data_IF_884857084985
#
_entry.id   IF_884857084985
#
_cell.length_a   1.000
_cell.length_b   1.000
_cell.length_c   1.000
_cell.angle_alpha   90.00
_cell.angle_beta   90.00
_cell.angle_gamma   90.00
#
_symmetry.space_group_name_H-M   'P 1'
#
loop_
_entity.id
_entity.type
_entity.pdbx_description
1 polymer ?
#
# COMPACT_ATOMS: atom_id res chain seq x y z
N UNK A 1 -5.83 29.27 -30.58
CA UNK A 1 -5.59 30.06 -29.48
C UNK A 1 -3.39 29.64 -29.57
N UNK A 2 -2.60 30.07 -30.30
CA UNK A 2 -1.18 29.29 -30.00
C UNK A 2 -1.15 28.81 -28.69
N UNK A 3 -0.39 28.03 -28.08
CA UNK A 3 -0.49 27.35 -26.73
C UNK A 3 0.31 28.69 -26.00
N UNK A 4 1.54 29.30 -26.66
CA UNK A 4 2.50 30.55 -26.13
C UNK A 4 1.33 31.74 -25.68
N UNK A 5 0.56 31.97 -26.82
CA UNK A 5 -0.10 33.46 -26.16
C UNK A 5 -1.22 33.06 -24.92
N UNK A 6 -1.94 31.62 -24.58
CA UNK A 6 -2.40 31.66 -23.66
C UNK A 6 -1.50 31.86 -22.44
N UNK A 7 0.09 30.87 -22.66
CA UNK A 7 0.82 31.23 -21.37
C UNK A 7 1.47 32.73 -21.05
N UNK A 8 1.20 33.29 -22.32
CA UNK A 8 1.64 34.89 -21.79
C UNK A 8 0.85 35.48 -21.56
N UNK A 9 -0.75 35.15 -21.72
CA UNK A 9 -1.97 35.91 -21.11
C UNK A 9 -1.91 35.30 -19.41
N UNK A 10 -1.69 34.12 -18.75
CA UNK A 10 -1.37 33.80 -17.83
C UNK A 10 -0.37 34.46 -17.09
N UNK A 11 0.57 34.77 -17.82
CA UNK A 11 1.77 35.13 -16.84
C UNK A 11 1.73 36.98 -16.84
N UNK A 12 1.03 37.39 -17.56
CA UNK A 12 0.61 39.13 -17.69
C UNK A 12 -0.23 39.64 -16.69
N UNK A 13 -1.68 38.35 -16.37
CA UNK A 13 -2.40 38.85 -15.53
C UNK A 13 -2.23 38.60 -14.28
N UNK A 14 -1.23 37.73 -14.01
CA UNK A 14 -0.75 37.59 -12.70
C UNK A 14 -0.33 38.93 -11.65
N UNK A 15 0.14 39.89 -11.95
CA UNK A 15 0.09 41.22 -11.18
C UNK A 15 -1.07 41.45 -10.46
N UNK A 16 -2.12 41.41 -11.93
CA UNK A 16 -3.50 42.17 -11.67
C UNK A 16 -4.66 41.47 -10.20
N UNK A 17 -4.57 40.02 -10.87
CA UNK A 17 -4.95 38.97 -9.64
C UNK A 17 -4.82 39.10 -8.57
N UNK A 18 -3.22 39.42 -8.26
CA UNK A 18 -2.76 39.55 -6.78
C UNK A 18 -3.60 41.17 -6.51
N UNK A 19 -3.01 42.06 -7.30
CA UNK A 19 -3.28 43.51 -6.57
C UNK A 19 -5.10 43.52 -6.44
N UNK A 20 -5.77 42.41 -7.10
CA UNK A 20 -7.43 42.52 -6.93
C UNK A 20 -7.45 41.96 -5.03
N UNK A 21 -7.11 40.95 -5.01
CA UNK A 21 -6.91 39.85 -4.07
C UNK A 21 -8.47 38.63 -4.18
N UNK A 22 -8.01 37.88 -3.46
CA UNK A 22 -9.47 37.23 -3.04
C UNK A 22 -10.94 36.70 -3.09
N UNK A 23 -10.87 38.37 -2.42
CA UNK A 23 -12.16 39.05 -1.80
C UNK A 23 -12.62 39.99 -2.50
N UNK A 24 -11.92 40.12 -3.97
CA UNK A 24 -12.89 40.83 -5.24
C UNK A 24 -14.25 40.12 -5.82
N UNK A 25 -15.65 40.81 -5.97
CA UNK A 25 -16.43 40.51 -5.72
C UNK A 25 -16.77 40.10 -7.20
N UNK A 26 -16.61 41.32 -7.87
CA UNK A 26 -16.60 40.58 -9.47
C UNK A 26 -15.00 39.35 -10.37
N UNK A 27 -14.10 39.47 -9.17
CA UNK A 27 -13.58 38.37 -9.98
C UNK A 27 -14.06 36.92 -9.82
N UNK A 28 -14.72 36.64 -8.28
CA UNK A 28 -15.17 35.85 -7.90
C UNK A 28 -16.84 35.15 -8.62
N UNK A 29 -16.88 36.35 -9.15
CA UNK A 29 -18.37 36.50 -9.77
C UNK A 29 -17.47 35.51 -11.39
N UNK A 30 -16.63 36.18 -11.92
CA UNK A 30 -16.18 35.86 -13.01
C UNK A 30 -15.55 34.11 -13.11
N UNK A 31 -14.90 34.06 -11.81
CA UNK A 31 -14.77 32.29 -11.58
C UNK A 31 -15.89 31.52 -11.27
N UNK A 32 -17.19 31.99 -11.12
CA UNK A 32 -18.68 31.28 -11.27
C UNK A 32 -19.07 31.25 -12.64
N UNK A 33 -18.74 32.28 -13.56
CA UNK A 33 -19.51 32.16 -14.92
C UNK A 33 -18.54 32.05 -15.78
N UNK A 34 -17.22 31.87 -16.00
CA UNK A 34 -16.57 31.85 -17.00
C UNK A 34 -16.90 30.63 -18.19
N UNK A 35 -16.35 31.22 -19.29
CA UNK A 35 -17.41 30.38 -20.42
C UNK A 35 -16.48 29.00 -20.37
N UNK A 36 -17.04 27.98 -21.41
CA UNK A 36 -16.38 26.68 -21.50
C UNK A 36 -15.09 27.06 -22.23
N UNK A 37 -13.78 26.26 -22.13
CA UNK A 37 -12.62 26.92 -22.75
C UNK A 37 -11.86 27.61 -21.84
N UNK A 38 -12.02 28.19 -20.58
CA UNK A 38 -11.34 28.97 -19.91
C UNK A 38 -11.43 28.29 -18.57
N UNK A 39 -11.00 27.45 -18.05
CA UNK A 39 -10.61 26.65 -16.91
C UNK A 39 -9.11 26.60 -16.74
N UNK A 40 -8.55 26.67 -17.67
CA UNK A 40 -7.01 26.94 -17.25
C UNK A 40 -6.75 28.08 -17.03
N UNK A 41 -7.18 29.07 -17.39
CA UNK A 41 -7.54 30.56 -16.87
C UNK A 41 -7.78 30.46 -15.20
N UNK A 42 -8.82 29.77 -15.03
CA UNK A 42 -9.86 30.27 -13.95
C UNK A 42 -9.09 29.23 -12.98
N UNK A 43 -8.57 27.98 -13.20
CA UNK A 43 -7.27 27.81 -12.58
C UNK A 43 -6.04 28.18 -11.95
N UNK A 44 -5.83 28.89 -12.92
CA UNK A 44 -4.65 29.93 -12.66
C UNK A 44 -4.66 30.69 -11.56
N UNK A 45 -6.20 31.51 -11.84
CA UNK A 45 -6.49 32.59 -11.18
C UNK A 45 -6.75 32.07 -9.86
N UNK A 46 -7.05 30.74 -9.29
CA UNK A 46 -7.71 29.96 -7.95
C UNK A 46 -6.08 29.95 -7.52
N UNK A 47 -5.34 29.49 -7.98
CA UNK A 47 -3.62 28.86 -8.14
C UNK A 47 -3.17 30.87 -7.11
N UNK A 48 -2.83 31.50 -8.16
CA UNK A 48 -2.74 32.79 -7.25
C UNK A 48 -3.46 33.07 -6.15
N UNK A 49 -4.90 32.95 -5.90
CA UNK A 49 -5.37 33.30 -4.55
C UNK A 49 -5.01 32.31 -3.57
N UNK A 50 -4.45 31.24 -3.55
CA UNK A 50 -4.11 30.30 -2.66
C UNK A 50 -2.39 30.46 -2.56
N UNK A 51 -1.57 31.15 -3.46
CA UNK A 51 -0.19 31.20 -3.29
C UNK A 51 0.45 31.43 -1.84
N UNK A 52 -0.48 32.79 -1.42
CA UNK A 52 0.01 33.02 0.25
C UNK A 52 -0.85 33.36 1.21
N UNK A 53 -1.65 32.51 1.38
CA UNK A 53 -2.43 32.49 2.69
C UNK A 53 -3.38 31.40 2.20
N UNK A 54 -4.05 31.15 3.37
CA UNK A 54 -5.10 30.41 3.75
C UNK A 54 -6.72 30.48 2.53
N UNK A 55 -7.46 30.16 1.88
CA UNK A 55 -8.75 30.37 1.15
C UNK A 55 -10.07 30.35 1.92
N UNK A 56 -10.03 31.63 1.72
CA UNK A 56 -11.67 32.02 2.68
C UNK A 56 -12.79 30.88 2.27
N UNK A 57 -13.44 31.03 3.39
CA UNK A 57 -14.56 30.22 3.41
C UNK A 57 -15.68 30.13 2.18
N UNK A 58 -15.83 31.59 0.93
CA UNK A 58 -16.22 32.15 0.49
C UNK A 58 -15.71 31.02 -0.74
N UNK A 59 -14.07 31.41 -0.95
CA UNK A 59 -13.93 30.55 -1.92
C UNK A 59 -14.08 29.14 -1.93
N UNK A 60 -13.57 28.19 -1.33
CA UNK A 60 -13.64 26.84 -0.83
C UNK A 60 -15.25 26.63 -1.10
N UNK A 61 -16.58 27.75 -0.56
CA UNK A 61 -17.78 26.87 -1.25
C UNK A 61 -18.07 27.25 -2.62
N UNK A 62 -17.15 28.28 -3.04
CA UNK A 62 -17.62 28.90 -4.36
C UNK A 62 -16.80 27.71 -5.41
N UNK A 63 -15.61 27.21 -4.81
CA UNK A 63 -15.09 26.20 -5.84
C UNK A 63 -15.32 24.98 -5.69
N UNK A 64 -16.17 24.42 -4.78
CA UNK A 64 -16.79 23.06 -4.65
C UNK A 64 -18.31 23.15 -5.55
N UNK A 65 -18.98 24.64 -5.23
CA UNK A 65 -19.97 24.37 -6.32
C UNK A 65 -19.52 24.02 -7.81
N UNK A 66 -18.97 24.52 -8.00
CA UNK A 66 -18.66 24.49 -9.46
C UNK A 66 -18.18 23.52 -10.04
N UNK A 67 -16.82 22.88 -8.82
CA UNK A 67 -16.81 21.10 -9.34
C UNK A 67 -17.45 20.07 -9.93
N UNK A 68 -18.70 20.36 -8.63
CA UNK A 68 -19.92 19.71 -8.31
C UNK A 68 -20.58 20.08 -9.81
N UNK A 69 -20.89 21.09 -10.01
CA UNK A 69 -22.04 21.44 -11.53
C UNK A 69 -21.52 21.42 -12.60
N UNK A 70 -19.76 21.67 -12.97
CA UNK A 70 -19.56 21.46 -14.03
C UNK A 70 -18.51 20.50 -14.37
N UNK A 71 -18.15 19.12 -13.79
CA UNK A 71 -16.95 18.45 -13.68
C UNK A 71 -15.82 18.64 -13.91
N UNK A 72 -15.33 20.23 -13.22
CA UNK A 72 -13.98 20.96 -13.63
C UNK A 72 -13.14 19.36 -13.21
N UNK A 73 -11.78 19.50 -13.51
CA UNK A 73 -10.79 19.22 -13.47
C UNK A 73 -10.26 19.08 -11.90
N UNK A 74 -10.11 17.55 -11.07
CA UNK A 74 -9.13 17.54 -9.90
C UNK A 74 -8.74 18.78 -9.21
N UNK A 75 -8.12 19.01 -10.24
CA UNK A 75 -6.68 20.24 -9.53
C UNK A 75 -7.53 21.56 -9.27
N UNK A 76 -8.59 21.49 -9.45
CA UNK A 76 -9.36 22.51 -8.61
C UNK A 76 -9.51 22.25 -7.07
N UNK A 77 -9.54 20.56 -6.81
CA UNK A 77 -10.08 20.88 -5.36
C UNK A 77 -8.40 20.92 -4.61
N UNK A 78 -7.09 20.61 -5.31
CA UNK A 78 -5.89 21.05 -4.58
C UNK A 78 -5.81 22.20 -3.72
N UNK A 79 -6.23 23.35 -4.11
CA UNK A 79 -6.04 24.77 -3.25
C UNK A 79 -6.65 24.82 -2.01
N UNK A 80 -7.78 24.11 -2.29
CA UNK A 80 -8.77 24.29 -1.26
C UNK A 80 -9.28 22.99 -0.12
N UNK A 81 -8.82 21.87 -0.39
CA UNK A 81 -8.76 20.71 -0.07
C UNK A 81 -8.73 20.61 1.60
N UNK A 82 -7.33 21.17 2.04
CA UNK A 82 -7.04 21.86 3.55
C UNK A 82 -8.20 22.74 4.27
N UNK A 83 -8.98 23.20 3.85
CA UNK A 83 -9.82 23.97 4.54
C UNK A 83 -11.21 23.32 4.82
N UNK A 84 -11.26 22.66 4.10
CA UNK A 84 -12.36 21.56 3.92
C UNK A 84 -13.27 20.83 5.17
N UNK A 85 -14.12 20.42 5.48
CA UNK A 85 -14.46 19.71 6.33
C UNK A 85 -13.98 18.18 6.08
N UNK A 86 -13.88 16.85 7.08
CA UNK A 86 -13.70 15.93 7.25
C UNK A 86 -14.11 14.96 6.25
N UNK A 87 -15.66 15.32 6.07
CA UNK A 87 -16.45 14.79 5.10
C UNK A 87 -16.11 14.75 3.46
N UNK A 88 -16.30 16.24 3.11
CA UNK A 88 -15.94 16.53 1.87
C UNK A 88 -14.41 16.28 2.09
N UNK A 89 -13.57 16.17 2.54
CA UNK A 89 -12.21 15.80 2.25
C UNK A 89 -12.42 14.08 2.38
N UNK A 90 -12.90 13.77 2.69
CA UNK A 90 -13.11 11.97 2.53
C UNK A 90 -13.86 12.20 0.95
N UNK A 91 -14.74 12.86 0.64
CA UNK A 91 -15.38 12.56 -0.93
C UNK A 91 -14.47 13.22 -1.63
N UNK A 92 -13.71 14.19 -1.81
CA UNK A 92 -13.38 14.54 -2.62
C UNK A 92 -11.60 14.50 -3.12
N UNK A 93 -11.05 13.45 -2.19
CA UNK A 93 -9.82 12.82 -1.92
C UNK A 93 -9.55 11.73 -2.99
N UNK A 94 -10.34 11.08 -3.34
CA UNK A 94 -10.34 9.73 -3.88
C UNK A 94 -10.29 10.85 -5.80
N UNK A 95 -10.73 11.94 -6.19
CA UNK A 95 -11.35 12.33 -7.21
C UNK A 95 -9.41 12.90 -7.47
N UNK A 96 -8.79 13.57 -6.68
CA UNK A 96 -7.47 13.81 -6.92
C UNK A 96 -6.91 13.15 -6.73
N UNK A 97 -6.50 12.08 -6.44
CA UNK A 97 -5.95 10.81 -6.44
C UNK A 97 -5.58 9.85 -7.82
N UNK A 98 -6.84 10.20 -8.41
CA UNK A 98 -7.15 9.51 -9.73
C UNK A 98 -6.18 10.53 -10.72
N UNK A 99 -5.42 11.53 -10.47
CA UNK A 99 -4.53 12.48 -11.51
C UNK A 99 -3.19 12.03 -11.34
N UNK A 100 -3.03 11.00 -10.65
CA UNK A 100 -1.98 10.01 -10.84
C UNK A 100 -1.31 9.56 -12.08
N UNK A 101 -0.28 9.36 -13.04
CA UNK A 101 -0.35 8.91 -14.26
C UNK A 101 0.96 8.26 -14.06
N UNK A 102 1.96 8.43 -12.76
CA UNK A 102 3.33 7.88 -13.18
C UNK A 102 4.59 9.00 -12.77
N UNK A 103 3.76 10.76 -13.22
CA UNK A 103 4.88 11.67 -13.50
C UNK A 103 5.20 12.09 -12.21
N UNK A 104 6.59 12.93 -12.11
CA UNK A 104 6.33 13.15 -10.77
C UNK A 104 5.83 14.46 -10.23
N UNK A 105 5.06 15.59 -11.65
CA UNK A 105 4.23 16.69 -11.12
C UNK A 105 3.05 15.99 -10.26
N UNK A 106 2.19 15.57 -10.68
CA UNK A 106 0.87 14.67 -9.91
C UNK A 106 1.05 13.95 -8.77
N UNK A 107 2.73 13.48 -8.19
CA UNK A 107 3.12 12.80 -7.71
C UNK A 107 3.81 14.11 -6.47
N UNK A 108 4.00 15.23 -6.66
CA UNK A 108 4.36 16.09 -5.56
C UNK A 108 3.23 16.78 -5.32
N UNK A 109 2.03 16.91 -6.26
CA UNK A 109 0.55 17.64 -5.74
C UNK A 109 -0.03 17.04 -4.62
N UNK A 110 -0.32 15.43 -4.98
CA UNK A 110 -0.62 14.44 -4.28
C UNK A 110 -0.14 14.40 -2.77
N UNK A 111 1.19 14.22 -2.92
CA UNK A 111 1.86 14.37 -1.75
C UNK A 111 1.70 15.69 -0.59
N UNK A 112 1.93 16.67 -1.56
CA UNK A 112 1.30 18.16 -0.91
C UNK A 112 -0.08 17.83 -0.55
N UNK A 113 -0.86 17.83 -0.75
CA UNK A 113 -2.29 17.60 -0.08
C UNK A 113 -2.40 16.63 0.69
N UNK A 114 -1.46 15.43 1.03
CA UNK A 114 -1.82 14.36 2.14
C UNK A 114 -0.75 15.05 3.20
N UNK A 115 0.10 16.03 2.88
CA UNK A 115 0.85 16.70 4.41
C UNK A 115 -0.28 17.81 4.50
N UNK A 116 -1.00 17.98 4.06
CA UNK A 116 -2.10 19.25 4.07
C UNK A 116 -3.49 18.95 5.09
N UNK A 117 -3.82 17.61 4.84
CA UNK A 117 -5.01 16.89 4.99
C UNK A 117 -4.79 16.47 6.27
N UNK A 118 -3.83 15.97 6.63
CA UNK A 118 -3.39 14.60 7.69
C UNK A 118 -2.69 15.29 8.81
N UNK A 119 -2.98 15.13 10.14
CA UNK A 119 -2.81 15.57 11.12
C UNK A 119 -1.48 14.64 11.75
N UNK A 120 -0.13 15.03 11.97
CA UNK A 120 1.01 14.68 12.42
C UNK A 120 0.58 13.82 13.49
N UNK A 121 0.85 12.64 13.39
CA UNK A 121 0.80 11.81 15.07
C UNK A 121 2.03 12.34 16.07
N UNK A 122 1.68 12.99 17.29
CA UNK A 122 2.35 12.91 18.36
C UNK A 122 3.55 12.50 18.30
N UNK A 123 4.68 12.88 18.91
CA UNK A 123 5.81 11.89 19.68
C UNK A 123 5.16 10.94 20.59
N UNK A 124 4.25 11.02 21.16
CA UNK A 124 3.94 9.78 22.24
C UNK A 124 2.98 8.82 22.13
N UNK A 125 2.69 8.99 20.13
CA UNK A 125 1.89 7.39 19.93
C UNK A 125 2.36 6.41 19.94
N UNK A 126 1.97 5.78 20.39
CA UNK A 126 2.02 4.29 20.69
C UNK A 126 2.61 3.80 22.13
N UNK A 127 3.52 5.25 22.98
CA UNK A 127 3.85 4.82 24.13
C UNK A 127 2.15 5.18 24.83
N UNK A 128 1.63 3.62 25.91
CA UNK A 128 1.09 4.29 27.47
C UNK A 128 1.80 4.69 28.06
N UNK A 129 0.62 6.40 27.65
CA UNK A 129 0.49 7.11 29.06
C UNK A 129 -1.02 7.28 29.58
N UNK A 130 -1.12 7.15 30.38
CA UNK A 130 -2.38 7.40 31.74
C UNK A 130 -3.26 8.60 31.12
N UNK A 131 -2.63 9.52 30.86
CA UNK A 131 -3.16 10.49 30.17
C UNK A 131 -3.81 10.77 28.99
N UNK A 132 -4.82 10.43 28.84
CA UNK A 132 -5.45 10.29 27.06
C UNK A 132 -5.59 12.33 26.79
N UNK A 133 -4.91 12.70 26.04
CA UNK A 133 -5.30 14.00 25.31
C UNK A 133 -6.19 13.91 24.87
N UNK A 134 -7.32 15.19 25.72
CA UNK A 134 -9.03 14.95 24.87
C UNK A 134 -8.60 14.75 23.40
N UNK A 135 -9.27 14.23 22.45
CA UNK A 135 -9.43 13.89 21.04
C UNK A 135 -9.48 15.18 20.79
N UNK A 136 -9.04 16.43 20.16
CA UNK A 136 -9.94 17.20 19.86
C UNK A 136 -10.68 16.70 18.06
N UNK A 137 -11.37 16.98 18.40
CA UNK A 137 -12.03 16.68 16.70
C UNK A 137 -11.22 17.51 15.43
N UNK A 138 -10.56 16.81 14.99
CA UNK A 138 -9.90 17.82 14.12
C UNK A 138 -10.64 17.38 12.49
N UNK A 139 -10.83 18.41 11.84
CA UNK A 139 -11.39 18.35 10.36
C UNK A 139 -10.36 17.46 9.71
N UNK A 140 -9.34 17.05 9.72
CA UNK A 140 -8.29 16.85 9.28
C UNK A 140 -8.37 15.29 8.99
N UNK A 141 -8.05 14.11 8.42
CA UNK A 141 -7.64 12.93 8.61
C UNK A 141 -6.69 13.02 9.47
N UNK A 142 -6.34 11.68 10.28
CA UNK A 142 -5.28 10.40 10.83
C UNK A 142 -4.80 9.92 9.82
N UNK A 143 -3.60 9.55 9.88
CA UNK A 143 -3.02 8.60 8.76
C UNK A 143 -3.61 7.71 8.57
N UNK A 144 -4.08 6.85 9.44
CA UNK A 144 -4.87 5.07 9.31
C UNK A 144 -5.90 5.91 8.35
N UNK A 145 -6.63 6.94 8.92
CA UNK A 145 -8.04 7.02 7.80
C UNK A 145 -7.65 6.98 6.71
N UNK A 146 -6.65 8.30 6.04
CA UNK A 146 -5.94 8.29 5.10
C UNK A 146 -5.63 6.96 4.21
N UNK A 147 -5.05 5.89 4.93
CA UNK A 147 -4.54 4.51 4.74
C UNK A 147 -5.80 3.94 4.24
N UNK A 148 -6.46 3.80 4.67
CA UNK A 148 -7.84 2.92 4.74
C UNK A 148 -8.54 3.59 3.89
N UNK A 149 -9.07 4.87 3.62
CA UNK A 149 -9.80 5.63 2.23
C UNK A 149 -9.22 5.59 0.94
N UNK A 150 -7.93 5.18 0.65
CA UNK A 150 -7.33 4.67 -0.66
C UNK A 150 -7.20 3.06 -0.87
N UNK A 151 -7.42 2.03 -0.03
CA UNK A 151 -7.78 0.91 -0.14
C UNK A 151 -9.09 1.06 -0.16
N UNK A 152 -10.35 1.46 0.15
CA UNK A 152 -11.62 1.43 -0.04
C UNK A 152 -12.11 1.95 -1.37
N UNK A 153 -11.10 2.88 -1.56
CA UNK A 153 -11.98 3.79 -2.79
C UNK A 153 -10.95 3.25 -4.68
N UNK A 154 -10.42 2.09 -4.05
CA UNK A 154 -9.43 1.54 -4.82
C UNK A 154 -10.19 1.38 -6.69
N UNK A 155 -11.89 1.10 -6.38
CA UNK A 155 -12.19 1.40 -7.81
C UNK A 155 -12.72 2.69 -7.79
N UNK A 156 -12.76 3.58 -7.33
CA UNK A 156 -13.02 4.83 -7.94
C UNK A 156 -11.72 5.63 -8.62
N UNK A 157 -10.79 5.38 -7.81
CA UNK A 157 -9.36 5.72 -8.08
C UNK A 157 -8.51 5.06 -9.05
N UNK A 158 -8.66 3.68 -9.21
CA UNK A 158 -8.06 3.00 -10.24
C UNK A 158 -6.77 2.29 -9.19
N UNK A 159 -6.68 1.11 -9.82
CA UNK A 159 -5.31 0.12 -9.12
C UNK A 159 -4.12 1.21 -9.38
N UNK A 160 -3.76 1.54 -10.23
CA UNK A 160 -2.26 2.04 -10.83
C UNK A 160 -2.06 3.36 -9.89
N UNK A 161 -3.40 4.24 -10.12
CA UNK A 161 -3.14 5.45 -8.99
C UNK A 161 -3.42 5.52 -7.82
N UNK A 162 -3.84 4.35 -7.47
CA UNK A 162 -4.24 4.43 -5.81
C UNK A 162 -2.55 3.08 -5.20
N UNK A 163 -2.06 2.70 -6.01
CA UNK A 163 -0.83 2.06 -6.16
C UNK A 163 0.58 3.22 -5.59
N UNK A 164 0.57 3.99 -6.43
CA UNK A 164 1.46 5.10 -6.42
C UNK A 164 1.08 6.09 -5.15
N UNK A 165 -0.18 6.03 -5.24
CA UNK A 165 -1.08 6.98 -3.93
C UNK A 165 -0.38 6.50 -2.33
N UNK A 166 -0.58 4.71 -2.15
CA UNK A 166 0.13 4.20 -0.70
C UNK A 166 1.39 4.44 -1.61
N UNK A 167 2.34 4.39 -2.36
CA UNK A 167 3.44 4.50 -2.45
C UNK A 167 4.30 5.96 -1.93
N UNK A 168 3.56 7.05 -2.00
CA UNK A 168 3.46 8.14 -1.11
C UNK A 168 3.36 8.91 0.25
N UNK A 169 2.33 7.28 0.37
CA UNK A 169 2.12 7.44 1.96
C UNK A 169 3.80 6.42 2.52
N UNK A 170 4.26 5.60 1.60
CA UNK A 170 5.45 4.98 2.52
C UNK A 170 6.57 6.03 2.55
N UNK A 171 6.74 6.52 1.49
CA UNK A 171 7.99 8.09 1.31
C UNK A 171 7.45 8.80 2.91
N UNK A 172 6.04 8.82 3.22
CA UNK A 172 6.31 9.96 4.31
C UNK A 172 6.45 8.99 5.65
N UNK A 173 7.82 8.90 6.05
CA UNK A 173 7.96 7.76 7.12
C UNK A 173 8.36 8.45 8.34
N UNK A 174 7.91 9.71 8.56
CA UNK A 174 7.79 10.52 9.79
C UNK A 174 6.20 10.37 10.16
N UNK A 175 5.01 10.28 9.45
CA UNK A 175 4.12 10.17 9.21
C UNK A 175 3.87 8.45 9.55
N UNK A 176 4.00 7.94 8.45
CA UNK A 176 3.37 6.45 8.36
C UNK A 176 4.18 5.60 9.02
N UNK A 177 4.88 5.71 10.40
CA UNK A 177 5.42 4.66 11.29
C UNK A 177 4.82 3.25 11.26
N UNK A 178 5.50 2.29 11.76
CA UNK A 178 5.06 1.09 11.82
C UNK A 178 3.89 0.84 12.92
N UNK A 179 3.08 1.76 13.79
CA UNK A 179 2.42 1.62 14.70
C UNK A 179 1.15 2.47 13.67
N UNK A 180 1.34 2.78 13.09
CA UNK A 180 0.17 3.33 11.85
C UNK A 180 -0.23 2.30 11.29
N UNK A 181 0.98 1.84 10.72
CA UNK A 181 0.64 0.60 9.48
C UNK A 181 -0.25 -0.74 10.59
N UNK A 182 0.73 -0.64 11.35
CA UNK A 182 -0.34 -2.00 12.32
C UNK A 182 -1.98 -1.63 12.36
N UNK A 183 -1.97 -0.43 12.78
CA UNK A 183 -3.54 -0.34 13.25
C UNK A 183 -4.37 -0.26 11.63
N UNK A 184 -3.78 0.31 10.42
CA UNK A 184 -4.49 -0.28 9.15
C UNK A 184 -4.86 -1.13 8.46
N UNK A 185 -3.64 -2.11 9.11
CA UNK A 185 -3.62 -3.73 9.20
C UNK A 185 -4.70 -4.49 9.89
N UNK A 186 -4.99 -3.65 11.14
CA UNK A 186 -5.88 -4.51 11.89
C UNK A 186 -7.11 -3.87 11.51
N UNK A 187 -7.37 -2.78 10.74
CA UNK A 187 -8.83 -2.26 10.32
C UNK A 187 -8.83 -3.26 9.02
N UNK A 188 -8.28 -2.80 8.15
CA UNK A 188 -8.20 -3.62 6.97
C UNK A 188 -8.96 -5.00 6.67
N UNK A 189 -7.96 -5.82 7.69
CA UNK A 189 -8.26 -7.29 7.86
C UNK A 189 -9.87 -7.46 8.31
N UNK A 190 -10.11 -6.61 9.25
CA UNK A 190 -11.69 -6.88 10.02
C UNK A 190 -12.86 -6.40 8.72
N UNK A 191 -12.77 -5.71 7.62
CA UNK A 191 -13.64 -5.62 6.37
C UNK A 191 -14.36 -6.88 6.33
N UNK A 192 -15.52 -6.62 5.78
CA UNK A 192 -16.33 -7.59 5.32
C UNK A 192 -15.98 -8.23 3.93
N UNK A 193 -15.59 -6.86 3.34
CA UNK A 193 -15.02 -7.12 1.70
C UNK A 193 -13.54 -7.00 2.13
N UNK A 194 -12.66 -7.73 1.91
CA UNK A 194 -11.07 -7.39 1.90
C UNK A 194 -10.31 -6.34 0.52
N UNK A 195 -10.20 -5.52 0.99
CA UNK A 195 -9.70 -4.96 -0.52
C UNK A 195 -8.52 -5.77 -1.23
N UNK A 196 -8.18 -5.81 -2.31
CA UNK A 196 -7.38 -6.49 -3.24
C UNK A 196 -5.90 -6.15 -2.52
N UNK A 197 -5.58 -4.31 -3.00
CA UNK A 197 -4.24 -4.03 -2.53
C UNK A 197 -3.91 -4.40 -1.24
N UNK A 198 -4.36 -4.70 -0.14
CA UNK A 198 -4.26 -4.78 1.04
C UNK A 198 -3.19 -5.79 1.60
N UNK A 199 -3.22 -7.11 0.75
CA UNK A 199 -1.57 -7.69 0.75
C UNK A 199 -0.42 -7.30 0.01
N UNK A 200 -0.50 -6.58 -0.74
CA UNK A 200 0.61 -5.55 -1.22
C UNK A 200 1.10 -5.30 -0.31
N UNK A 201 0.26 -3.78 0.08
CA UNK A 201 0.80 -2.87 1.20
C UNK A 201 0.73 -4.06 2.05
N UNK A 202 0.65 -4.43 2.97
CA UNK A 202 1.69 -5.36 3.67
C UNK A 202 3.20 -6.05 3.23
N UNK A 203 2.80 -6.32 2.23
CA UNK A 203 4.00 -7.16 1.87
C UNK A 203 5.27 -6.15 1.67
N UNK A 204 5.22 -4.58 1.18
CA UNK A 204 5.84 -3.56 0.89
C UNK A 204 6.25 -3.42 2.66
N UNK A 205 5.41 -3.06 3.55
CA UNK A 205 5.56 -2.70 4.71
C UNK A 205 5.85 -3.62 5.79
N UNK A 206 6.38 -4.73 5.48
CA UNK A 206 6.54 -5.86 6.90
C UNK A 206 7.79 -5.38 7.32
N UNK A 207 7.97 -5.00 8.45
CA UNK A 207 9.14 -4.07 9.49
C UNK A 207 9.27 -5.40 10.14
N UNK A 208 10.79 -5.56 10.60
CA UNK A 208 11.08 -6.46 11.50
C UNK A 208 10.11 -6.52 12.43
N UNK A 209 9.81 -5.50 12.86
CA UNK A 209 8.96 -5.00 14.12
C UNK A 209 7.85 -5.94 14.20
N UNK A 210 7.17 -5.78 13.07
CA UNK A 210 5.91 -6.09 12.64
C UNK A 210 5.62 -7.65 12.01
N UNK A 211 6.80 -8.40 12.39
CA UNK A 211 6.56 -9.86 11.74
C UNK A 211 5.94 -10.71 12.37
N UNK A 212 6.39 -10.37 13.91
CA UNK A 212 5.25 -11.16 15.00
C UNK A 212 3.75 -10.95 14.65
N UNK A 213 3.35 -9.86 14.79
CA UNK A 213 2.02 -9.65 14.27
C UNK A 213 1.14 -10.12 13.44
N UNK A 214 2.15 -9.67 11.97
CA UNK A 214 1.93 -10.22 11.02
C UNK A 214 1.85 -12.08 10.40
N UNK A 215 2.98 -12.80 11.31
CA UNK A 215 2.51 -14.15 11.18
C UNK A 215 1.65 -14.55 12.32
N UNK A 216 1.44 -14.03 13.21
CA UNK A 216 0.84 -14.50 14.67
C UNK A 216 -1.14 -14.68 14.21
N UNK A 217 -0.97 -12.94 14.18
CA UNK A 217 -2.40 -12.75 14.05
C UNK A 217 -2.93 -12.68 12.94
N UNK A 218 -2.33 -11.35 12.02
CA UNK A 218 -2.83 -11.32 10.49
C UNK A 218 -3.21 -12.50 9.54
N UNK A 219 -2.20 -13.40 9.46
CA UNK A 219 -2.15 -14.29 8.11
C UNK A 219 -3.29 -15.37 8.89
N UNK A 220 -3.41 -15.77 10.42
CA UNK A 220 -4.38 -16.51 11.15
C UNK A 220 -5.71 -16.21 10.21
N UNK A 221 -6.28 -14.81 10.78
CA UNK A 221 -7.25 -13.96 10.25
C UNK A 221 -7.66 -14.30 8.72
N UNK A 222 -6.98 -13.98 8.03
CA UNK A 222 -6.97 -13.89 6.72
C UNK A 222 -7.17 -15.91 6.15
N UNK A 223 -6.82 -17.07 6.97
CA UNK A 223 -7.25 -17.73 6.59
C UNK A 223 -8.42 -18.13 7.07
N UNK A 224 -8.65 -17.45 8.06
CA UNK A 224 -10.53 -17.68 8.43
C UNK A 224 -11.60 -17.20 7.60
N UNK A 225 -10.85 -15.90 6.95
CA UNK A 225 -12.04 -15.32 5.74
C UNK A 225 -12.01 -16.22 4.65
N UNK A 226 -11.13 -17.15 4.68
CA UNK A 226 -11.02 -18.38 3.05
C UNK A 226 -10.65 -17.31 2.06
N UNK A 227 -9.05 -16.67 2.43
CA UNK A 227 -8.77 -15.85 1.30
C UNK A 227 -8.46 -16.75 -0.17
N UNK A 228 -8.42 -17.23 -0.21
CA UNK A 228 -7.65 -18.38 -1.31
C UNK A 228 -9.09 -18.48 -2.17
N UNK A 229 -10.63 -17.65 -1.83
CA UNK A 229 -11.60 -17.94 -2.71
C UNK A 229 -11.33 -16.48 -4.02
N UNK A 230 -10.32 -15.93 -3.44
CA UNK A 230 -9.81 -14.46 -4.47
C UNK A 230 -8.68 -14.48 -4.40
N UNK A 231 -8.24 -15.12 -6.49
CA UNK A 231 -6.88 -15.28 -6.44
C UNK A 231 -5.94 -14.05 -6.07
N UNK A 232 -6.11 -12.78 -6.66
CA UNK A 232 -4.89 -11.95 -6.41
C UNK A 232 -4.78 -11.94 -4.51
N UNK A 233 -6.15 -12.20 -3.90
CA UNK A 233 -5.50 -12.00 -2.54
C UNK A 233 -4.90 -13.23 -1.91
N UNK A 234 -5.09 -14.48 -2.71
CA UNK A 234 -4.34 -15.59 -2.37
C UNK A 234 -2.58 -15.38 -2.84
N UNK A 235 -2.64 -14.89 -4.04
CA UNK A 235 -1.05 -14.75 -4.72
C UNK A 235 -0.30 -13.87 -3.50
N UNK A 236 -1.04 -12.68 -3.17
CA UNK A 236 -0.61 -11.57 -1.99
C UNK A 236 -0.08 -12.74 -0.97
N UNK A 237 -0.67 -13.41 -0.40
CA UNK A 237 -0.79 -14.38 0.85
C UNK A 237 0.72 -15.19 0.53
N UNK A 238 0.63 -16.18 -0.55
CA UNK A 238 2.00 -16.87 -0.50
C UNK A 238 2.89 -16.32 -0.69
N UNK A 239 3.26 -14.71 -1.45
CA UNK A 239 4.14 -14.00 -1.10
C UNK A 239 4.56 -13.40 0.07
N UNK A 240 3.66 -12.98 0.79
CA UNK A 240 3.74 -12.47 2.21
C UNK A 240 4.21 -13.45 3.09
N UNK A 241 3.62 -14.69 2.79
CA UNK A 241 4.13 -16.02 3.73
C UNK A 241 5.45 -16.55 3.67
N UNK A 242 5.98 -16.48 2.42
CA UNK A 242 7.48 -16.49 1.70
C UNK A 242 8.26 -15.70 2.45
N UNK A 243 7.89 -14.55 2.34
CA UNK A 243 8.67 -13.40 2.64
C UNK A 243 9.12 -13.19 4.38
N UNK A 244 8.08 -13.35 5.07
CA UNK A 244 8.33 -13.69 6.38
C UNK A 244 8.85 -15.28 7.01
N UNK A 245 9.00 -16.07 6.45
CA UNK A 245 9.18 -17.27 6.73
C UNK A 245 10.53 -17.59 7.20
N UNK A 246 10.99 -18.20 8.48
CA UNK A 246 10.44 -19.40 8.88
C UNK A 246 9.07 -18.66 9.76
N UNK A 247 8.75 -17.02 10.54
CA UNK A 247 7.53 -16.94 11.09
C UNK A 247 6.07 -17.71 10.51
N UNK A 248 6.09 -17.52 9.41
CA UNK A 248 4.91 -17.73 8.63
C UNK A 248 4.48 -19.37 8.85
N UNK A 249 5.22 -20.19 9.21
CA UNK A 249 4.88 -21.47 9.24
C UNK A 249 3.85 -22.36 10.76
N UNK A 250 3.71 -21.41 11.58
CA UNK A 250 2.68 -21.38 12.58
C UNK A 250 1.49 -21.39 11.89
N UNK A 251 1.33 -20.54 11.03
CA UNK A 251 -0.05 -20.09 10.68
C UNK A 251 -0.01 -20.73 9.48
N UNK A 252 0.65 -20.85 8.70
CA UNK A 252 0.27 -21.95 7.49
C UNK A 252 -0.02 -23.36 7.58
N UNK A 253 -0.15 -23.93 8.72
CA UNK A 253 -0.44 -25.17 8.93
C UNK A 253 -2.00 -25.26 9.62
N UNK A 254 -2.34 -23.67 9.43
CA UNK A 254 -3.73 -23.68 9.76
C UNK A 254 -4.70 -23.76 8.57
N UNK A 255 -3.96 -23.59 7.46
CA UNK A 255 -4.56 -24.03 6.19
C UNK A 255 -4.93 -25.10 6.04
N UNK A 256 -6.86 -25.94 5.56
CA UNK A 256 -6.95 -26.44 4.95
C UNK A 256 -5.74 -27.31 3.87
N UNK A 257 -5.89 -28.86 3.96
CA UNK A 257 -5.15 -29.49 3.08
C UNK A 257 -4.80 -29.18 1.96
N UNK A 258 -5.95 -29.11 1.07
CA UNK A 258 -5.83 -28.65 -0.35
C UNK A 258 -5.41 -27.56 -0.46
N UNK A 259 -5.14 -26.84 -0.22
CA UNK A 259 -4.65 -25.17 0.16
C UNK A 259 -3.22 -25.19 0.50
N UNK A 260 -2.79 -26.10 1.38
CA UNK A 260 -1.75 -26.04 2.20
C UNK A 260 -1.15 -26.93 0.82
N UNK A 261 -1.12 -28.23 0.03
CA UNK A 261 -0.41 -28.69 -1.29
C UNK A 261 -0.70 -27.48 -2.06
N UNK A 262 -1.63 -26.66 -2.30
CA UNK A 262 -1.09 -25.41 -3.54
C UNK A 262 -0.24 -24.86 -3.21
N UNK A 263 0.00 -24.56 -1.72
CA UNK A 263 0.65 -23.08 -1.53
C UNK A 263 1.95 -24.03 -1.98
N UNK A 264 2.73 -24.95 -1.21
CA UNK A 264 3.70 -25.59 -1.31
C UNK A 264 4.26 -26.12 -3.03
N UNK A 265 3.34 -26.34 -3.55
CA UNK A 265 3.47 -26.89 -4.99
C UNK A 265 3.52 -25.41 -6.10
N UNK A 266 2.90 -23.86 -5.32
CA UNK A 266 3.08 -22.70 -5.90
C UNK A 266 4.58 -22.50 -5.50
N UNK A 267 4.77 -22.97 -4.36
CA UNK A 267 6.37 -22.53 -3.60
C UNK A 267 7.13 -23.60 -3.05
N UNK A 268 7.81 -24.87 -4.07
CA UNK A 268 8.75 -25.73 -2.90
C UNK A 268 9.83 -24.87 -2.14
N UNK A 269 10.47 -23.91 -2.30
CA UNK A 269 10.72 -23.55 -1.34
C UNK A 269 10.80 -23.70 0.23
N UNK A 270 9.45 -23.57 0.46
CA UNK A 270 8.63 -23.63 1.80
C UNK A 270 8.96 -24.82 2.16
N UNK A 271 9.09 -25.92 1.25
CA UNK A 271 8.49 -27.09 1.71
C UNK A 271 9.56 -27.93 2.72
N UNK A 272 10.68 -27.66 2.52
CA UNK A 272 11.76 -28.05 3.94
C UNK A 272 11.98 -27.33 4.94
N UNK A 273 11.54 -26.59 4.74
CA UNK A 273 11.24 -25.36 6.25
C UNK A 273 10.02 -25.65 7.05
N UNK A 274 8.96 -26.12 6.35
CA UNK A 274 7.51 -26.11 6.85
C UNK A 274 7.67 -27.43 7.36
N UNK A 275 8.49 -28.86 6.71
CA UNK A 275 9.06 -30.20 7.38
C UNK A 275 9.38 -30.22 8.41
N UNK A 276 10.45 -29.16 8.43
CA UNK A 276 11.39 -29.31 9.69
C UNK A 276 10.88 -28.73 11.05
N UNK A 277 9.70 -27.32 10.57
CA UNK A 277 9.01 -26.61 11.73
C UNK A 277 7.50 -27.42 12.10
N UNK A 278 7.38 -28.54 11.22
CA UNK A 278 6.38 -29.75 11.76
C UNK A 278 7.23 -30.88 12.76
N UNK A 279 7.83 -31.09 12.47
CA UNK A 279 9.18 -32.16 13.26
C UNK A 279 9.45 -31.66 14.05
N UNK A 280 9.86 -30.61 14.32
CA UNK A 280 9.83 -29.79 15.72
C UNK A 280 8.74 -29.59 16.56
N UNK A 281 8.10 -29.27 16.22
CA UNK A 281 6.38 -28.61 16.69
C UNK A 281 5.58 -30.22 16.97
N UNK A 282 5.66 -31.14 16.43
CA UNK A 282 4.82 -32.65 16.51
C UNK A 282 4.50 -32.75 17.83
N UNK A 283 4.40 -32.79 18.44
CA UNK A 283 3.89 -33.61 19.56
C UNK A 283 2.79 -34.89 19.46
N UNK A 284 1.67 -34.76 18.49
CA UNK A 284 0.95 -35.51 17.88
C UNK A 284 1.13 -36.60 16.62
N UNK A 285 1.44 -37.72 16.19
CA UNK A 285 2.07 -38.05 15.29
C UNK A 285 1.39 -38.28 13.93
N UNK A 286 -0.36 -38.39 14.13
CA UNK A 286 -1.00 -38.62 13.47
C UNK A 286 -0.94 -37.36 12.41
N UNK A 287 -1.30 -36.42 13.13
CA UNK A 287 -1.42 -34.68 12.53
C UNK A 287 0.14 -34.85 11.87
N UNK A 288 0.94 -34.97 12.16
CA UNK A 288 2.62 -35.17 11.61
C UNK A 288 3.01 -36.30 10.54
N UNK A 289 1.91 -37.17 10.11
CA UNK A 289 2.02 -37.73 9.46
C UNK A 289 1.24 -37.63 8.06
N UNK A 290 0.35 -36.70 8.36
CA UNK A 290 -0.41 -35.97 7.76
C UNK A 290 -0.19 -34.99 6.76
N UNK A 291 0.53 -34.08 7.64
CA UNK A 291 1.52 -32.90 6.76
C UNK A 291 2.60 -33.33 6.20
N UNK A 292 3.45 -34.71 6.38
CA UNK A 292 4.52 -35.19 5.87
C UNK A 292 3.93 -35.68 4.44
N UNK A 293 2.87 -36.20 4.18
CA UNK A 293 2.23 -37.04 2.94
C UNK A 293 2.19 -35.90 2.43
N UNK A 294 1.33 -34.65 2.84
CA UNK A 294 1.05 -33.21 2.25
C UNK A 294 2.43 -32.78 1.30
N UNK A 295 3.30 -33.03 2.15
CA UNK A 295 4.83 -32.65 1.80
C UNK A 295 5.93 -33.55 0.54
N UNK A 296 4.96 -34.81 1.07
CA UNK A 296 5.90 -35.45 -0.09
C UNK A 296 7.37 -35.86 0.72
N UNK A 297 8.44 -37.26 -0.11
CA UNK A 297 9.57 -37.18 0.52
C UNK A 297 10.73 -36.32 -0.40
N UNK A 298 11.57 -36.33 0.23
CA UNK A 298 12.48 -35.32 -0.45
C UNK A 298 13.18 -36.32 -1.69
N UNK A 299 12.58 -35.32 -2.94
CA UNK A 299 13.77 -36.25 -4.51
C UNK A 299 15.23 -36.05 -3.88
N UNK A 300 15.30 -35.24 -3.12
CA UNK A 300 17.05 -34.37 -3.07
C UNK A 300 17.83 -36.10 -2.66
N UNK A 301 16.78 -37.12 -2.39
CA UNK A 301 17.46 -38.09 -1.60
C UNK A 301 17.47 -39.61 -2.59
N UNK A 302 16.96 -39.20 -3.88
CA UNK A 302 17.15 -40.47 -4.73
C UNK A 302 18.19 -39.77 -5.97
N UNK A 303 18.88 -39.50 -6.36
CA UNK A 303 20.07 -38.97 -7.23
C UNK A 303 21.14 -39.68 -6.66
N UNK A 304 21.40 -40.32 -5.78
CA UNK A 304 22.94 -40.67 -5.18
C UNK A 304 23.06 -42.58 -5.45
N UNK A 305 21.19 -42.97 -5.55
CA UNK A 305 21.22 -44.63 -5.84
C UNK A 305 21.41 -44.86 -7.62
N UNK A 306 21.75 -44.40 -8.51
CA UNK A 306 22.47 -45.09 -9.70
C UNK A 306 23.67 -44.50 -10.47
N UNK A 307 25.01 -45.14 -9.87
CA UNK A 307 25.92 -45.69 -10.41
C UNK A 307 27.25 -46.17 -9.81
N UNK A 308 27.24 -47.69 -9.86
CA UNK A 308 28.12 -48.72 -9.47
C UNK A 308 29.16 -48.51 -10.69
N UNK A 309 30.40 -48.56 -10.89
CA UNK A 309 30.71 -48.60 -12.03
C UNK A 309 31.11 -49.92 -12.12
N UNK A 310 31.05 -51.30 -13.22
CA UNK A 310 31.89 -52.17 -12.98
C UNK A 310 33.37 -52.53 -12.93
N UNK A 311 33.24 -53.77 -11.84
CA UNK A 311 34.86 -53.63 -11.30
C UNK A 311 35.82 -53.92 -12.47
N UNK A 312 36.95 -53.82 -12.56
CA UNK A 312 38.43 -54.26 -12.85
C UNK A 312 39.36 -55.25 -12.20
N UNK A 313 39.66 -55.97 -12.97
CA UNK A 313 40.32 -57.32 -12.28
C UNK A 313 41.85 -57.07 -11.56
N UNK A 314 42.37 -57.60 -10.51
CA UNK A 314 43.71 -57.15 -9.35
C UNK A 314 44.84 -57.71 -10.25
N UNK A 315 45.95 -57.12 -10.72
CA UNK A 315 47.12 -57.57 -10.69
C UNK A 315 47.90 -58.42 -9.44
N UNK A 316 48.42 -59.59 -9.48
CA UNK A 316 48.86 -60.19 -9.28
C UNK A 316 50.06 -60.32 -8.38
N UNK A 317 51.33 -60.36 -7.41
CA UNK A 317 51.91 -60.20 -6.47
C UNK A 317 53.28 -60.84 -7.56
N UNK A 318 54.57 -60.00 -7.09
CA UNK A 318 55.73 -60.49 -7.98
C UNK A 318 56.75 -60.23 -6.43
N UNK A 319 57.11 -61.17 -6.16
CA UNK A 319 58.36 -61.89 -5.15
C UNK A 319 59.70 -61.39 -5.86
N UNK A 320 60.86 -60.87 -5.18
CA UNK A 320 61.98 -60.66 -5.76
C UNK A 320 63.42 -62.20 -5.19
N UNK A 321 64.44 -61.97 -4.85
CA UNK A 321 65.33 -61.26 -6.15
C UNK A 321 66.48 -62.05 -6.87
N UNK A 322 67.32 -61.57 -7.32
CA UNK A 322 68.70 -62.06 -7.42
C UNK A 322 69.76 -61.37 -7.87
N UNK A 323 70.81 -61.25 -7.64
CA UNK A 323 72.43 -60.54 -7.58
C UNK A 323 73.26 -60.76 -8.98
N UNK A 324 73.60 -59.72 -9.59
CA UNK A 324 75.04 -60.30 -10.18
C UNK A 324 75.92 -58.85 -10.25
#
# INVERSE_FOLDING_TARGET
MDVSVQETIQQLITPLIRALGPSHGKLLTLLRTFPPGAESLALRVLTIFTEHGRPSAQLVALVKSLVNERDLDARFLIPIIAEMDKADILRHLPRIVSILNGTPEPKSLVRSVFSSIVTVPPETFGKVTSNLPRVRQSELLTPAELMVLLHQSEKEIGLKSAIEAIGICFSMTEIFRSEILAVVMNQLVDEPNLPTLFLRTVTVTTYRSLVGFVSTTLLSRLITKKIWTNPPLWEGFIRLAKLIAPASFGALLQLPKDQLRELVDKQPSLKAGLREHVMRKGTNKARVAGYLDIFGEDDSANTSKEQTPPAAPAPMPVDPPAAS
#
